data_IF_624184385373
#
_entry.id   IF_624184385373
#
_cell.length_a   1.000
_cell.length_b   1.000
_cell.length_c   1.000
_cell.angle_alpha   90.00
_cell.angle_beta   90.00
_cell.angle_gamma   90.00
#
_symmetry.space_group_name_H-M   'P 1'
#
loop_
_entity.id
_entity.type
_entity.pdbx_description
1 polymer ?
#
# COMPACT_ATOMS: atom_id res chain seq x y z
N UNK A 1 11.27 -1.00 -4.22
CA UNK A 1 10.33 -2.25 -3.23
C UNK A 1 11.36 -3.30 -2.96
N UNK A 2 11.14 -3.66 -1.56
CA UNK A 2 12.22 -5.02 -1.52
C UNK A 2 12.35 -6.49 -1.58
N UNK A 3 11.98 -6.58 -2.98
CA UNK A 3 11.63 -7.94 -3.53
C UNK A 3 11.97 -8.63 -2.62
N UNK A 4 13.12 -9.31 -1.86
CA UNK A 4 13.55 -10.10 -1.45
C UNK A 4 12.64 -10.37 -0.26
N UNK A 5 12.48 -9.27 0.53
CA UNK A 5 11.60 -8.84 2.12
C UNK A 5 10.77 -9.72 1.76
N UNK A 6 9.92 -9.53 0.50
CA UNK A 6 8.25 -9.58 0.22
C UNK A 6 8.23 -11.06 0.19
N UNK A 7 9.18 -12.35 -0.51
CA UNK A 7 9.56 -13.63 -0.54
C UNK A 7 9.71 -13.87 0.50
N UNK A 8 10.11 -13.42 1.40
CA UNK A 8 10.76 -14.37 2.97
C UNK A 8 9.65 -14.08 3.36
N UNK A 9 8.38 -13.33 3.18
CA UNK A 9 7.23 -13.23 3.68
C UNK A 9 5.92 -13.99 3.47
N UNK A 10 5.96 -14.43 1.93
CA UNK A 10 5.08 -14.97 1.09
C UNK A 10 5.19 -16.63 1.94
N UNK A 11 6.67 -17.19 1.79
CA UNK A 11 7.25 -17.97 2.72
C UNK A 11 6.54 -18.04 4.15
N UNK A 12 5.71 -17.48 4.60
CA UNK A 12 5.26 -17.64 5.98
C UNK A 12 3.84 -17.20 5.65
N UNK A 13 2.90 -16.92 4.54
CA UNK A 13 1.65 -17.34 4.20
C UNK A 13 1.40 -18.03 3.97
N UNK A 14 2.39 -19.73 3.41
CA UNK A 14 2.08 -20.82 3.66
C UNK A 14 1.54 -20.68 1.61
N UNK A 15 2.08 -19.66 0.92
CA UNK A 15 2.28 -20.03 -0.52
C UNK A 15 2.75 -21.01 -0.81
N UNK A 16 2.44 -21.81 -2.00
CA UNK A 16 3.53 -22.95 -2.18
C UNK A 16 4.52 -22.86 -2.79
N UNK A 17 5.68 -23.71 -2.45
CA UNK A 17 6.96 -23.61 -2.43
C UNK A 17 6.97 -23.48 -4.03
N UNK A 18 6.46 -24.02 -4.83
CA UNK A 18 6.64 -23.93 -6.36
C UNK A 18 5.91 -22.52 -7.25
N UNK A 19 5.13 -21.73 -6.47
CA UNK A 19 5.03 -20.39 -6.74
C UNK A 19 6.03 -19.52 -6.24
N UNK A 20 6.89 -19.91 -4.84
CA UNK A 20 7.42 -19.11 -4.48
C UNK A 20 8.83 -19.19 -5.19
N UNK A 21 9.33 -20.28 -5.81
CA UNK A 21 11.17 -20.28 -6.48
C UNK A 21 10.47 -19.35 -7.83
N UNK A 22 9.31 -18.80 -8.58
CA UNK A 22 8.77 -18.16 -9.72
C UNK A 22 9.11 -17.19 -9.35
N UNK A 23 8.71 -16.49 -8.30
CA UNK A 23 9.31 -14.92 -7.67
C UNK A 23 10.74 -15.04 -7.17
N UNK A 24 11.37 -16.17 -6.96
CA UNK A 24 12.71 -16.17 -6.77
C UNK A 24 13.92 -16.46 -7.93
N UNK A 25 13.25 -16.22 -8.69
CA UNK A 25 13.61 -16.70 -10.29
C UNK A 25 14.15 -15.22 -11.01
N UNK A 26 12.73 -14.50 -10.61
CA UNK A 26 13.03 -12.94 -10.77
C UNK A 26 13.27 -12.44 -10.42
N UNK A 27 13.70 -12.12 -9.51
CA UNK A 27 15.23 -11.93 -8.58
C UNK A 27 16.00 -11.74 -9.09
N UNK A 28 16.56 -13.21 -9.15
CA UNK A 28 17.90 -13.73 -9.60
C UNK A 28 18.57 -13.47 -11.14
N UNK A 29 17.27 -13.36 -11.69
CA UNK A 29 17.57 -13.02 -13.61
C UNK A 29 17.37 -11.69 -13.98
N UNK A 30 17.18 -10.86 -12.79
CA UNK A 30 16.97 -9.25 -13.76
C UNK A 30 18.16 -8.18 -13.41
N UNK A 31 18.79 -7.99 -14.52
CA UNK A 31 19.81 -6.84 -14.29
C UNK A 31 19.53 -5.59 -14.09
N UNK A 32 18.25 -5.55 -13.90
CA UNK A 32 17.59 -4.11 -13.86
C UNK A 32 16.49 -4.12 -12.71
N UNK A 33 16.55 -3.53 -11.65
CA UNK A 33 15.80 -3.06 -10.30
C UNK A 33 14.25 -3.47 -10.92
N UNK A 34 13.91 -2.28 -11.44
CA UNK A 34 12.99 -2.06 -12.28
C UNK A 34 12.19 -2.73 -12.61
N UNK A 35 12.66 -3.34 -14.26
CA UNK A 35 11.75 -4.55 -14.75
C UNK A 35 11.14 -5.49 -13.60
N UNK A 36 12.28 -6.12 -12.69
CA UNK A 36 12.36 -7.18 -11.67
C UNK A 36 11.10 -6.94 -10.96
N UNK A 37 10.88 -5.27 -10.68
CA UNK A 37 9.76 -4.92 -9.85
C UNK A 37 8.34 -5.26 -10.69
N UNK A 38 8.77 -4.75 -11.79
CA UNK A 38 7.84 -5.08 -12.60
C UNK A 38 6.90 -6.30 -12.92
N UNK A 39 8.15 -7.64 -13.65
CA UNK A 39 7.97 -8.50 -13.90
C UNK A 39 7.25 -9.34 -12.27
N UNK A 40 7.38 -9.05 -10.84
CA UNK A 40 7.16 -9.39 -9.60
C UNK A 40 6.11 -9.20 -9.25
N UNK A 41 5.38 -8.06 -9.71
CA UNK A 41 4.27 -7.72 -9.61
C UNK A 41 3.45 -8.26 -10.54
N UNK A 42 3.68 -8.28 -11.85
CA UNK A 42 3.14 -9.35 -12.67
C UNK A 42 2.90 -10.45 -12.44
N UNK A 43 3.81 -11.35 -11.57
CA UNK A 43 3.52 -12.64 -11.15
C UNK A 43 2.71 -12.48 -10.15
N UNK A 44 2.84 -11.62 -9.07
CA UNK A 44 0.94 -11.56 -8.00
C UNK A 44 0.22 -11.30 -8.80
N UNK A 45 -0.30 -10.86 -10.01
CA UNK A 45 -1.45 -11.13 -10.51
C UNK A 45 -1.48 -12.47 -11.10
N UNK A 46 -0.87 -12.98 -11.78
CA UNK A 46 -1.01 -14.38 -12.07
C UNK A 46 -1.22 -15.49 -11.07
N UNK A 47 -0.51 -15.26 -10.12
CA UNK A 47 -0.70 -16.53 -9.21
C UNK A 47 -0.98 -16.53 -7.72
N UNK A 48 -1.15 -15.31 -7.45
CA UNK A 48 -1.75 -14.99 -5.85
C UNK A 48 -3.33 -14.04 -6.13
N UNK A 49 -4.04 -14.65 -5.37
CA UNK A 49 -5.29 -14.31 -4.94
C UNK A 49 -5.32 -12.61 -4.23
N UNK A 50 -6.39 -12.28 -4.54
CA UNK A 50 -6.48 -11.12 -3.63
C UNK A 50 -5.74 -10.11 -2.34
N UNK A 51 -6.67 -11.18 -1.40
CA UNK A 51 -6.51 -11.27 0.16
C UNK A 51 -5.06 -11.58 0.32
N UNK A 52 -4.17 -12.43 -0.87
CA UNK A 52 -2.49 -12.45 -0.46
C UNK A 52 -1.50 -11.59 -1.06
N UNK A 53 -2.04 -10.55 -2.04
CA UNK A 53 -1.47 -9.73 -3.15
C UNK A 53 -2.10 -8.75 -1.30
N UNK A 54 -2.76 -8.02 -0.59
CA UNK A 54 -3.20 -7.04 -0.12
C UNK A 54 -1.63 -7.49 1.35
N UNK A 55 -2.19 -8.50 2.00
CA UNK A 55 -1.10 -9.31 2.74
C UNK A 55 0.01 -8.91 3.16
N UNK A 56 0.66 -9.51 1.59
CA UNK A 56 1.96 -8.80 1.25
C UNK A 56 2.09 -7.44 0.83
N UNK A 57 1.20 -6.53 0.53
CA UNK A 57 1.26 -4.79 0.64
C UNK A 57 1.51 -4.44 1.92
N UNK A 58 0.41 -5.20 2.80
CA UNK A 58 0.51 -4.63 3.98
C UNK A 58 1.38 -4.75 4.90
N UNK A 59 2.20 -5.64 4.61
CA UNK A 59 3.61 -5.81 5.48
C UNK A 59 4.88 -5.36 5.06
N UNK A 60 5.16 -5.08 3.58
CA UNK A 60 6.42 -4.49 2.58
C UNK A 60 5.92 -3.54 1.83
N UNK A 61 5.24 -2.70 1.84
CA UNK A 61 4.91 -1.08 1.36
C UNK A 61 6.06 -0.63 1.84
N UNK A 62 6.93 0.24 1.19
CA UNK A 62 7.46 1.43 1.98
C UNK A 62 7.39 2.46 0.45
N UNK A 63 6.98 3.62 1.19
CA UNK A 63 6.93 4.91 0.41
C UNK A 63 7.93 5.69 1.32
N UNK A 64 9.47 5.84 1.07
CA UNK A 64 10.44 6.62 1.44
C UNK A 64 9.87 7.91 1.99
N UNK A 65 9.40 8.35 3.50
CA UNK A 65 8.44 9.21 3.92
C UNK A 65 7.20 9.21 4.61
N UNK A 66 6.82 7.95 4.26
CA UNK A 66 5.71 8.03 4.86
C UNK A 66 5.05 8.70 6.25
N UNK A 67 5.51 8.14 7.04
CA UNK A 67 5.41 8.78 8.90
C UNK A 67 5.81 9.87 9.42
N UNK A 68 6.22 10.90 8.21
CA UNK A 68 6.88 12.00 8.92
C UNK A 68 5.33 12.98 8.86
N UNK A 69 4.58 13.22 8.66
CA UNK A 69 2.84 13.84 8.44
C UNK A 69 2.17 12.88 9.19
N UNK A 70 2.33 11.82 9.70
CA UNK A 70 1.58 10.47 10.53
C UNK A 70 1.87 11.29 11.86
N UNK A 71 3.14 11.57 11.53
CA UNK A 71 4.09 11.42 13.24
C UNK A 71 3.43 13.23 13.84
N UNK A 72 3.83 14.24 13.07
CA UNK A 72 3.55 15.34 13.08
C UNK A 72 2.05 15.78 13.98
N UNK A 73 0.86 15.00 12.85
CA UNK A 73 -0.39 15.03 12.91
C UNK A 73 0.07 14.24 14.58
N UNK A 74 0.14 12.84 14.77
CA UNK A 74 0.06 12.19 16.27
C UNK A 74 0.22 13.33 17.57
N UNK A 75 1.23 13.96 16.96
CA UNK A 75 1.80 14.93 18.12
C UNK A 75 0.96 16.39 18.82
N UNK A 76 0.70 16.74 17.55
CA UNK A 76 -0.07 17.66 17.74
C UNK A 76 -1.73 17.38 18.22
N UNK A 77 -1.97 16.08 18.19
CA UNK A 77 -2.92 15.87 18.74
C UNK A 77 -3.25 14.37 19.64
N UNK A 78 -2.31 14.28 20.61
CA UNK A 78 -2.14 13.52 21.04
C UNK A 78 -2.81 13.58 22.58
N UNK A 79 -3.34 14.44 22.82
CA UNK A 79 -4.07 14.30 23.74
C UNK A 79 -6.44 14.13 23.82
N UNK A 80 -6.08 13.87 21.99
CA UNK A 80 -7.64 13.60 21.05
C UNK A 80 -7.87 11.92 21.14
N UNK A 81 -8.93 11.69 21.61
CA UNK A 81 -9.81 10.24 21.63
C UNK A 81 -9.25 9.57 19.83
N UNK A 82 -9.30 8.32 19.69
CA UNK A 82 -9.43 7.96 18.14
C UNK A 82 -10.37 8.63 17.18
N UNK A 83 -12.06 8.83 17.94
CA UNK A 83 -12.93 9.79 17.10
C UNK A 83 -12.24 10.66 16.97
N UNK A 84 -11.95 11.57 17.85
CA UNK A 84 -11.50 13.01 17.28
C UNK A 84 -10.53 13.52 16.69
N UNK A 85 -9.78 12.17 16.24
CA UNK A 85 -8.52 12.02 15.13
C UNK A 85 -9.23 11.93 13.94
N UNK A 86 -9.95 11.14 13.81
CA UNK A 86 -11.02 10.72 12.59
C UNK A 86 -11.59 11.65 12.19
N UNK A 87 -12.19 12.55 12.48
CA UNK A 87 -12.99 13.61 12.73
C UNK A 87 -12.09 14.77 11.68
N UNK A 88 -10.60 15.00 12.49
CA UNK A 88 -9.98 15.82 11.86
C UNK A 88 -8.99 15.45 10.24
N UNK A 89 -8.72 14.37 10.50
CA UNK A 89 -8.21 13.53 9.15
C UNK A 89 -9.37 13.63 7.85
N UNK A 90 -10.78 13.72 7.95
CA UNK A 90 -11.34 13.67 7.21
C UNK A 90 -11.47 15.04 6.74
N UNK A 91 -11.44 16.24 7.30
CA UNK A 91 -11.40 17.53 7.15
C UNK A 91 -9.80 17.89 6.19
N UNK A 92 -8.78 17.16 6.80
CA UNK A 92 -7.58 17.49 6.20
C UNK A 92 -7.27 16.72 5.20
N UNK A 93 -7.90 15.46 5.04
CA UNK A 93 -6.93 14.25 3.86
C UNK A 93 -7.67 13.63 3.25
N UNK A 94 -8.88 14.19 2.75
CA UNK A 94 -9.80 13.31 1.67
C UNK A 94 -10.08 11.93 2.79
N UNK A 95 -10.46 11.74 3.67
CA UNK A 95 -11.09 10.65 4.34
C UNK A 95 -12.70 10.47 4.27
N UNK A 96 -13.22 9.32 4.14
CA UNK A 96 -14.28 9.16 4.46
C UNK A 96 -14.45 7.88 4.90
N UNK A 97 -15.43 7.97 6.45
CA UNK A 97 -16.05 6.78 6.53
C UNK A 97 -16.81 5.90 6.29
N UNK A 98 -17.19 4.62 5.90
CA UNK A 98 -17.91 4.04 5.97
C UNK A 98 -19.10 3.45 7.27
N UNK A 99 -19.79 3.15 6.50
CA UNK A 99 -20.98 2.61 7.53
C UNK A 99 -20.85 1.66 8.15
N UNK A 100 -19.72 0.47 7.60
CA UNK A 100 -19.25 -0.86 8.06
C UNK A 100 -18.29 -0.80 8.82
N UNK A 101 -17.85 0.41 9.33
CA UNK A 101 -16.86 0.76 10.19
C UNK A 101 -15.63 0.98 9.43
N UNK A 102 -15.12 1.01 8.26
CA UNK A 102 -13.96 1.00 7.42
C UNK A 102 -14.25 2.61 7.19
N UNK A 103 -12.43 2.53 6.42
CA UNK A 103 -12.45 4.42 6.49
C UNK A 103 -11.59 3.99 4.99
N UNK A 104 -12.19 5.07 3.96
CA UNK A 104 -11.49 5.20 2.50
C UNK A 104 -10.64 6.21 2.64
N UNK A 105 -9.89 6.34 2.15
CA UNK A 105 -8.39 7.52 1.91
C UNK A 105 -8.36 8.07 0.46
N UNK A 106 -8.39 9.19 0.04
CA UNK A 106 -8.10 9.34 -1.01
C UNK A 106 -6.48 10.04 -1.19
N UNK A 107 -5.67 8.81 -2.23
CA UNK A 107 -4.36 9.78 -2.29
C UNK A 107 -3.83 9.94 -3.87
N UNK A 108 -3.25 10.61 -4.00
CA UNK A 108 -2.52 11.04 -5.27
C UNK A 108 -1.21 9.87 -5.03
N UNK A 109 -0.96 9.11 -6.27
CA UNK A 109 0.21 8.32 -6.25
C UNK A 109 0.91 8.67 -7.21
N UNK A 110 2.00 9.05 -6.72
CA UNK A 110 3.08 10.22 -7.67
C UNK A 110 4.03 9.37 -7.36
N UNK A 111 4.56 8.16 -7.92
CA UNK A 111 5.52 7.36 -7.94
C UNK A 111 6.16 7.42 -9.20
N UNK A 112 7.32 8.62 -9.01
CA UNK A 112 8.11 9.19 -9.40
C UNK A 112 9.20 8.39 -10.63
N UNK A 113 9.25 6.97 -9.73
CA UNK A 113 10.16 5.65 -10.53
C UNK A 113 9.45 5.07 -11.63
N UNK A 114 7.85 5.27 -11.23
CA UNK A 114 7.63 4.47 -12.72
C UNK A 114 7.17 5.75 -13.70
N UNK A 115 7.68 4.78 -15.21
CA UNK A 115 7.55 5.45 -15.97
C UNK A 115 6.59 4.87 -16.97
N UNK A 116 5.19 5.56 -16.61
CA UNK A 116 4.30 4.90 -17.62
C UNK A 116 4.20 4.91 -19.13
N UNK A 117 5.36 6.02 -19.64
CA UNK A 117 5.46 5.62 -21.01
C UNK A 117 6.25 4.73 -21.82
N UNK A 118 6.72 4.25 -20.63
CA UNK A 118 7.50 2.99 -20.63
C UNK A 118 7.17 1.30 -20.45
N UNK A 119 5.70 1.45 -19.70
CA UNK A 119 5.50 0.72 -19.17
C UNK A 119 4.24 0.57 -18.80
N UNK A 120 3.47 -0.70 -18.90
CA UNK A 120 2.21 -1.10 -18.61
C UNK A 120 2.10 -1.40 -17.00
N UNK A 121 1.37 -0.71 -16.40
CA UNK A 121 1.86 -1.02 -14.95
C UNK A 121 0.20 -1.47 -14.34
N UNK A 122 0.38 -2.82 -13.89
CA UNK A 122 -0.40 -3.28 -12.78
C UNK A 122 -1.13 -2.50 -11.70
N UNK A 123 -2.43 -2.40 -12.10
CA UNK A 123 -2.79 -1.88 -10.76
C UNK A 123 -2.73 -2.47 -9.42
N UNK A 124 -2.23 -3.89 -8.98
CA UNK A 124 -1.63 -4.14 -8.25
C UNK A 124 0.06 -3.39 -7.62
N UNK A 125 0.40 -2.94 -8.74
CA UNK A 125 1.69 -2.34 -8.25
C UNK A 125 0.91 -1.05 -6.88
N UNK A 126 -0.14 -0.64 -6.88
CA UNK A 126 0.01 0.48 -6.21
C UNK A 126 -0.42 0.27 -5.05
N UNK A 127 -0.53 -1.29 -4.64
CA UNK A 127 -0.59 -1.47 -3.15
C UNK A 127 0.95 -1.03 -2.19
N UNK A 128 2.06 -0.54 -3.13
CA UNK A 128 2.83 -0.08 -2.53
C UNK A 128 2.30 1.69 -1.79
N UNK A 129 1.48 2.05 -2.52
CA UNK A 129 1.09 3.37 -1.77
C UNK A 129 0.45 3.40 -0.79
N UNK A 130 -0.77 2.21 -1.35
CA UNK A 130 -1.79 1.83 -0.10
C UNK A 130 -0.98 1.15 0.87
N UNK A 131 -0.16 1.05 1.33
CA UNK A 131 0.75 0.32 2.28
C UNK A 131 1.28 1.74 3.16
N UNK A 132 1.96 2.54 2.23
CA UNK A 132 2.48 3.69 2.87
C UNK A 132 1.41 4.72 3.54
N UNK A 133 0.66 4.69 3.02
CA UNK A 133 -0.94 5.13 3.30
C UNK A 133 -1.46 5.03 4.73
N UNK A 134 -1.05 2.80 4.90
CA UNK A 134 -1.77 2.72 6.13
C UNK A 134 -0.77 2.63 7.27
N UNK A 135 1.01 2.90 6.88
CA UNK A 135 1.43 2.80 8.29
C UNK A 135 1.58 4.19 8.48
N UNK A 136 1.12 5.20 7.87
CA UNK A 136 0.76 6.58 8.05
C UNK A 136 -0.30 7.20 9.26
N UNK A 137 -1.50 6.18 8.73
CA UNK A 137 -2.57 6.03 9.38
C UNK A 137 -2.86 5.52 10.57
N UNK A 138 -1.78 4.27 10.78
CA UNK A 138 -1.14 3.46 12.09
C UNK A 138 -0.71 4.58 12.56
N UNK A 139 0.04 5.38 12.45
CA UNK A 139 0.50 6.68 13.44
C UNK A 139 0.00 7.51 14.05
N UNK A 140 -0.79 7.89 13.29
CA UNK A 140 -1.43 9.40 12.98
C UNK A 140 -2.67 9.13 14.07
N UNK A 141 -3.06 7.56 14.06
CA UNK A 141 -4.54 7.66 14.52
C UNK A 141 -3.62 6.85 16.10
N UNK A 142 -2.64 6.02 16.13
CA UNK A 142 -2.03 5.57 17.06
C UNK A 142 -2.75 4.29 17.13
N UNK A 143 -3.26 2.99 16.42
CA UNK A 143 -4.40 1.84 16.32
C UNK A 143 -3.72 1.35 15.02
N UNK A 144 -3.48 -0.24 14.84
CA UNK A 144 -3.32 -1.07 13.88
C UNK A 144 -4.42 -0.89 12.98
N UNK A 145 -4.39 -0.72 11.78
CA UNK A 145 -4.86 -0.72 10.28
C UNK A 145 -4.61 -2.30 9.62
N UNK A 146 -6.13 -2.63 8.69
CA UNK A 146 -5.58 -3.56 7.97
C UNK A 146 -6.44 -2.89 6.64
N UNK A 147 -5.05 -3.07 5.70
CA UNK A 147 -5.47 -2.98 3.91
C UNK A 147 -6.82 -3.99 3.85
N UNK A 148 -7.78 -3.94 3.38
CA UNK A 148 -9.10 -4.13 2.63
C UNK A 148 -9.34 -4.07 1.32
N UNK A 149 -8.97 -3.13 1.04
CA UNK A 149 -8.89 -2.90 -0.81
C UNK A 149 -7.71 -1.70 -1.15
N UNK A 150 -7.27 -1.54 -2.37
CA UNK A 150 -7.50 -0.42 -3.11
C UNK A 150 -8.06 -0.32 -4.68
N UNK A 151 -8.24 1.02 -5.00
CA UNK A 151 -9.13 1.12 -6.24
C UNK A 151 -7.60 2.18 -7.04
N UNK A 152 -7.04 1.76 -7.67
CA UNK A 152 -5.55 2.32 -8.69
C UNK A 152 -6.26 2.68 -9.49
N UNK A 153 -6.18 4.44 -9.56
CA UNK A 153 -5.81 5.28 -10.67
C UNK A 153 -5.18 5.49 -11.38
N UNK A 154 -5.00 4.77 -12.72
CA UNK A 154 -3.43 4.87 -13.34
C UNK A 154 -3.69 6.41 -14.10
N UNK A 155 -2.50 7.27 -14.17
CA UNK A 155 -2.64 8.40 -14.08
C UNK A 155 -3.96 9.72 -13.94
N UNK A 156 -3.32 10.37 -12.71
CA UNK A 156 -3.75 11.49 -12.13
C UNK A 156 -2.04 12.23 -12.24
N UNK A 157 -1.51 12.76 -13.33
CA UNK A 157 -0.53 13.83 -13.10
C UNK A 157 -1.17 15.48 -12.28
N UNK A 158 -2.52 15.33 -12.31
CA UNK A 158 -3.38 16.07 -11.72
C UNK A 158 -4.23 15.45 -10.32
N UNK A 159 -4.59 16.06 -9.20
CA UNK A 159 -5.25 15.80 -7.91
C UNK A 159 -6.87 15.16 -8.73
N UNK A 160 -7.61 14.99 -9.70
CA UNK A 160 -8.53 14.77 -10.13
C UNK A 160 -8.96 13.27 -10.28
N UNK A 161 -8.08 12.19 -9.90
CA UNK A 161 -9.11 11.36 -9.52
C UNK A 161 -7.59 10.06 -9.17
N UNK A 162 -8.14 10.83 -7.86
CA UNK A 162 -7.25 9.89 -6.45
C UNK A 162 -7.32 8.15 -6.64
N UNK A 163 -6.29 7.73 -6.24
CA UNK A 163 -6.36 6.53 -5.53
C UNK A 163 -7.12 5.93 -4.37
N UNK A 164 -8.26 5.29 -4.54
CA UNK A 164 -8.74 5.28 -3.26
C UNK A 164 -8.31 3.90 -2.35
N UNK A 165 -7.89 3.59 -0.86
CA UNK A 165 -7.53 3.37 -0.24
C UNK A 165 -8.55 2.60 1.08
N UNK A 166 -8.57 1.45 0.94
CA UNK A 166 -10.13 1.35 2.41
C UNK A 166 -9.29 0.67 3.62
N UNK A 167 -9.44 1.02 4.02
CA UNK A 167 -8.93 0.26 5.83
C UNK A 167 -10.03 0.04 6.79
N UNK A 168 -9.58 -1.17 7.30
CA UNK A 168 -10.55 -1.39 8.75
C UNK A 168 -9.85 -1.05 10.05
N UNK A 169 -9.89 -0.98 11.20
CA UNK A 169 -9.46 -0.74 12.48
C UNK A 169 -9.45 -1.90 13.13
N UNK A 170 -8.21 -2.29 13.24
CA UNK A 170 -8.20 -3.58 14.10
C UNK A 170 -8.47 -3.19 15.68
N UNK A 171 -9.15 -3.86 16.39
CA UNK A 171 -9.08 -3.32 17.57
C UNK A 171 -8.42 -4.33 18.25
#
# INVERSE_FOLDING_TARGET
MRLKGMVKKMKKDEIPECTISRFESIIQSSDDDKEAELKFVKLMDELLEEEQRLSIWERNGSCDGGGRSGKAFALENADKSLAEKIELLKNANRIKLNEDGTFTAERACHCTSIRPEKFTISPTFYGCAAAAALYNYEIALGVKLKLTSYKASPRSTDSEKPCLFTFEIKA
#
